data_IF_117638507684
#
_entry.id   IF_117638507684
#
_cell.length_a   1.000
_cell.length_b   1.000
_cell.length_c   1.000
_cell.angle_alpha   90.00
_cell.angle_beta   90.00
_cell.angle_gamma   90.00
#
_symmetry.space_group_name_H-M   'P 1'
#
loop_
_entity.id
_entity.type
_entity.pdbx_description
1 polymer ?
#
# COMPACT_ATOMS: atom_id res chain seq x y z
N UNK A 1 -8.34 -12.26 -2.00
CA UNK A 1 -9.34 -12.05 -1.36
C UNK A 1 -10.08 -10.68 -2.07
N UNK A 2 -10.87 -10.59 -2.31
CA UNK A 2 -11.51 -9.81 -3.69
C UNK A 2 -12.10 -8.74 -1.76
N UNK A 3 -11.60 -7.71 -1.29
CA UNK A 3 -11.70 -6.89 -0.52
C UNK A 3 -12.61 -5.67 -1.21
N UNK A 4 -13.60 -5.39 -0.25
CA UNK A 4 -14.51 -4.25 -0.75
C UNK A 4 -14.75 -3.29 0.50
N UNK A 5 -15.06 -1.89 0.49
CA UNK A 5 -15.19 -0.82 1.83
C UNK A 5 -17.03 -1.48 1.73
N UNK A 6 -16.69 -1.28 3.06
CA UNK A 6 -18.61 -1.36 3.98
C UNK A 6 -19.02 -0.06 3.47
N UNK A 7 -20.36 0.20 3.36
CA UNK A 7 -21.13 1.78 2.93
C UNK A 7 -20.43 2.64 4.20
N UNK A 8 -20.20 2.15 5.17
CA UNK A 8 -19.59 3.18 6.72
C UNK A 8 -18.02 3.95 6.22
N UNK A 9 -17.11 2.97 5.56
CA UNK A 9 -16.20 3.45 5.28
C UNK A 9 -15.89 4.12 3.92
N UNK A 10 -17.14 3.93 3.10
CA UNK A 10 -17.22 4.71 2.20
C UNK A 10 -17.52 6.10 2.44
N UNK A 11 -18.48 6.06 3.37
CA UNK A 11 -18.89 7.41 4.54
C UNK A 11 -18.35 7.97 4.27
N UNK A 12 -16.58 7.99 5.21
CA UNK A 12 -15.78 8.52 5.86
C UNK A 12 -15.15 9.15 4.15
N UNK A 13 -14.85 9.24 3.41
CA UNK A 13 -14.93 9.78 1.91
C UNK A 13 -15.21 11.35 1.72
N UNK A 14 -16.64 11.36 2.29
CA UNK A 14 -17.46 12.36 1.99
C UNK A 14 -17.67 13.20 3.23
N UNK A 15 -16.75 12.83 4.49
CA UNK A 15 -16.82 13.36 5.54
C UNK A 15 -15.77 14.82 5.09
N UNK A 16 -15.81 15.73 6.45
CA UNK A 16 -15.11 16.84 6.58
C UNK A 16 -13.92 16.75 7.66
N UNK A 17 -12.87 17.57 7.70
CA UNK A 17 -11.41 17.95 8.51
C UNK A 17 -10.47 16.63 8.15
N UNK A 18 -10.41 15.85 9.62
CA UNK A 18 -9.82 14.76 10.49
C UNK A 18 -10.48 13.66 9.87
N UNK A 19 -12.22 13.74 10.21
CA UNK A 19 -12.59 12.52 10.12
C UNK A 19 -12.67 12.25 8.17
N UNK A 20 -12.18 13.07 7.54
CA UNK A 20 -12.29 12.75 6.07
C UNK A 20 -10.50 12.05 5.90
N UNK A 21 -9.82 11.33 6.46
CA UNK A 21 -8.63 10.68 6.76
C UNK A 21 -9.05 9.16 5.36
N UNK A 22 -8.55 9.00 5.08
CA UNK A 22 -8.23 7.41 4.29
C UNK A 22 -8.14 6.82 5.43
N UNK A 23 -8.65 5.54 5.13
CA UNK A 23 -8.50 4.55 6.06
C UNK A 23 -7.74 3.66 5.48
N UNK A 24 -6.83 2.63 6.14
CA UNK A 24 -6.38 1.46 5.75
C UNK A 24 -6.99 0.40 4.72
N UNK A 25 -8.59 0.18 5.07
CA UNK A 25 -9.21 -0.52 3.86
C UNK A 25 -9.52 0.53 2.87
N UNK A 26 -9.00 1.91 3.00
CA UNK A 26 -9.48 2.34 1.12
C UNK A 26 -8.36 2.10 0.66
N UNK A 27 -7.17 2.51 0.84
CA UNK A 27 -5.87 2.22 0.66
C UNK A 27 -5.37 1.09 0.37
N UNK A 28 -5.40 -0.38 0.64
CA UNK A 28 -5.63 -1.80 0.49
C UNK A 28 -6.38 -2.05 -0.49
N UNK A 29 -7.45 -1.39 -0.62
CA UNK A 29 -8.78 -1.38 -1.55
C UNK A 29 -7.63 -0.62 -3.40
N UNK A 30 -7.80 0.04 -2.90
CA UNK A 30 -7.35 0.54 -4.05
C UNK A 30 -5.98 0.33 -4.93
N UNK A 31 -4.57 -0.39 -3.65
CA UNK A 31 -3.66 -0.53 -4.37
C UNK A 31 -3.73 -2.34 -5.07
N UNK A 32 -4.48 -3.27 -4.00
CA UNK A 32 -5.61 -4.35 -5.14
C UNK A 32 -5.97 -4.11 -6.11
N UNK A 33 -6.61 -2.75 -6.42
CA UNK A 33 -7.30 -2.60 -8.24
C UNK A 33 -5.75 -2.05 -9.05
N UNK A 34 -5.06 -1.24 -8.18
CA UNK A 34 -3.81 -1.06 -9.00
C UNK A 34 -3.05 -2.13 -9.70
N UNK A 35 -2.62 -3.31 -8.60
CA UNK A 35 -1.94 -4.32 -8.84
C UNK A 35 -2.65 -5.46 -9.78
N UNK A 36 -4.10 -5.59 -10.00
CA UNK A 36 -4.59 -5.87 -10.96
C UNK A 36 -4.51 -5.06 -12.09
N UNK A 37 -4.56 -4.04 -12.43
CA UNK A 37 -4.81 -3.39 -13.69
C UNK A 37 -3.14 -3.02 -14.17
N UNK A 38 -2.25 -2.99 -13.44
CA UNK A 38 -0.73 -3.07 -13.56
C UNK A 38 -0.25 -4.07 -13.77
N UNK A 39 0.11 -4.61 -15.13
CA UNK A 39 0.84 -5.78 -15.36
C UNK A 39 2.33 -5.93 -14.54
N UNK A 40 3.11 -4.96 -14.67
CA UNK A 40 4.67 -4.98 -14.31
C UNK A 40 4.53 -4.45 -13.18
N UNK A 41 3.06 -3.61 -12.16
CA UNK A 41 3.53 -3.55 -10.45
C UNK A 41 3.34 -4.37 -9.66
N UNK A 42 3.67 -4.56 -8.71
CA UNK A 42 3.00 -5.03 -7.24
C UNK A 42 2.64 -3.89 -6.17
N UNK A 43 1.62 -3.23 -6.00
CA UNK A 43 1.12 -2.36 -4.83
C UNK A 43 0.78 -3.10 -3.87
N UNK A 44 1.04 -2.63 -2.73
CA UNK A 44 0.55 -2.79 -0.98
C UNK A 44 0.65 -1.73 0.11
N UNK A 45 -0.47 -2.24 0.56
CA UNK A 45 -0.45 -1.33 1.85
C UNK A 45 0.27 -2.44 2.75
N UNK A 46 1.04 -0.81 3.86
CA UNK A 46 1.85 -2.06 4.68
C UNK A 46 1.12 -1.77 6.44
N UNK A 47 1.01 -2.02 7.04
CA UNK A 47 1.60 -3.71 7.11
C UNK A 47 1.09 -5.10 6.40
N UNK A 48 1.89 -5.07 5.67
CA UNK A 48 1.64 -6.10 4.36
C UNK A 48 1.89 -6.84 4.27
N UNK A 49 1.76 -7.46 3.31
CA UNK A 49 2.46 -9.05 3.06
C UNK A 49 3.92 -9.66 3.81
N UNK A 50 4.03 -10.65 4.49
CA UNK A 50 5.16 -10.66 5.29
C UNK A 50 6.36 -11.24 3.71
N UNK A 51 7.78 -10.83 4.23
CA UNK A 51 9.02 -11.24 3.26
C UNK A 51 8.32 -12.47 2.58
N UNK A 52 7.98 -13.71 3.11
CA UNK A 52 7.80 -14.65 2.52
C UNK A 52 6.34 -14.83 1.16
N UNK A 53 5.23 -13.97 1.75
CA UNK A 53 4.57 -13.54 1.11
C UNK A 53 4.68 -12.75 -0.20
N UNK A 54 6.18 -11.93 -0.55
CA UNK A 54 6.29 -11.10 -0.97
C UNK A 54 6.95 -11.87 -2.07
N UNK A 55 7.49 -13.03 -1.42
CA UNK A 55 8.73 -13.31 -2.52
C UNK A 55 7.83 -14.68 -3.36
N UNK A 56 6.54 -15.28 -2.62
CA UNK A 56 5.85 -15.93 -3.31
C UNK A 56 5.13 -15.03 -4.64
N UNK A 57 4.50 -13.93 -3.88
CA UNK A 57 4.01 -12.81 -5.36
C UNK A 57 5.01 -12.43 -6.37
N UNK A 58 6.32 -12.53 -5.75
CA UNK A 58 7.39 -11.99 -6.85
C UNK A 58 7.65 -13.53 -8.09
N UNK A 59 7.61 -14.14 -7.15
CA UNK A 59 7.89 -15.72 -7.62
C UNK A 59 6.68 -16.00 -9.10
N UNK A 60 5.04 -15.94 -8.68
CA UNK A 60 3.77 -15.88 -9.42
C UNK A 60 4.30 -15.24 -10.74
N UNK A 61 5.21 -14.13 -10.81
CA UNK A 61 4.67 -12.71 -11.49
C UNK A 61 6.62 -12.71 -12.35
N UNK A 62 7.31 -13.49 -12.17
CA UNK A 62 8.54 -13.90 -12.61
C UNK A 62 8.65 -13.18 -14.09
N UNK A 63 9.85 -12.01 -13.76
CA UNK A 63 10.15 -11.40 -14.77
C UNK A 63 9.55 -10.78 -15.11
N UNK A 64 7.73 -10.19 -14.76
CA UNK A 64 7.35 -9.26 -15.15
C UNK A 64 7.41 -7.64 -14.45
N UNK A 65 7.64 -8.33 -13.55
CA UNK A 65 7.72 -7.28 -12.16
C UNK A 65 8.57 -6.14 -12.40
N UNK A 66 8.84 -5.06 -12.64
CA UNK A 66 9.40 -3.91 -12.63
C UNK A 66 9.90 -3.18 -11.75
N UNK A 67 8.66 -2.83 -10.61
CA UNK A 67 8.18 -1.68 -9.79
C UNK A 67 7.28 -1.90 -8.58
N UNK A 68 7.88 -2.19 -7.44
CA UNK A 68 6.88 -2.20 -6.05
C UNK A 68 6.86 -0.54 -5.73
N UNK A 69 5.07 -0.44 -5.26
CA UNK A 69 4.62 0.40 -4.44
C UNK A 69 4.19 0.06 -3.18
N UNK A 70 4.87 0.66 -2.12
CA UNK A 70 4.28 0.35 -0.91
C UNK A 70 3.90 1.67 -0.27
N UNK A 71 2.43 1.86 0.13
CA UNK A 71 2.26 2.75 1.33
C UNK A 71 1.65 2.36 2.81
N UNK A 72 2.16 3.27 3.28
CA UNK A 72 2.43 2.98 4.67
C UNK A 72 1.48 4.33 6.01
N UNK A 73 1.05 4.19 6.36
CA UNK A 73 0.44 4.89 7.59
C UNK A 73 2.03 5.84 8.70
N UNK A 74 2.31 6.62 7.92
CA UNK A 74 3.61 6.88 8.97
C UNK A 74 2.67 7.83 10.22
N UNK A 75 3.45 6.93 11.27
CA UNK A 75 3.23 7.97 13.01
C UNK A 75 4.30 8.13 13.62
N UNK A 76 5.78 8.60 12.50
CA UNK A 76 6.91 8.99 12.83
C UNK A 76 8.39 7.95 13.80
N UNK A 77 7.54 6.39 13.47
CA UNK A 77 8.20 5.50 14.46
C UNK A 77 8.35 4.10 13.64
N UNK A 78 7.20 3.34 13.09
CA UNK A 78 7.39 3.55 11.62
C UNK A 78 8.22 2.31 10.91
N UNK A 79 8.96 1.41 11.54
CA UNK A 79 9.58 0.68 10.82
C UNK A 79 8.98 -0.66 9.97
N UNK A 80 9.58 -1.02 8.93
CA UNK A 80 8.92 -2.14 8.20
C UNK A 80 8.52 -3.04 9.16
N UNK A 81 7.48 -3.80 8.71
CA UNK A 81 6.55 -4.92 9.08
C UNK A 81 6.93 -5.02 10.97
N UNK A 82 6.59 -3.82 11.38
CA UNK A 82 5.73 -3.51 12.85
C UNK A 82 4.29 -3.39 12.80
N UNK A 83 3.96 -4.24 13.66
CA UNK A 83 2.35 -3.79 13.62
C UNK A 83 1.87 -2.10 14.25
N UNK A 84 1.53 -1.30 13.35
CA UNK A 84 1.66 -0.05 13.39
C UNK A 84 0.45 0.21 13.94
N UNK A 85 0.52 1.42 15.42
CA UNK A 85 -0.78 2.29 15.72
C UNK A 85 -1.09 3.13 14.75
N UNK A 86 -2.49 3.84 14.94
CA UNK A 86 -3.08 4.71 14.06
C UNK A 86 -1.72 6.20 13.52
N UNK A 87 -0.99 6.01 12.82
CA UNK A 87 -0.45 7.66 12.17
C UNK A 87 -1.29 8.45 11.66
N UNK A 88 -0.73 9.07 11.08
CA UNK A 88 -1.72 10.66 10.65
C UNK A 88 -1.31 10.60 9.39
N UNK A 89 -0.71 10.16 8.76
CA UNK A 89 -0.38 10.63 7.76
C UNK A 89 0.16 9.14 6.40
N UNK A 90 -0.18 9.29 5.33
CA UNK A 90 0.08 7.80 4.38
C UNK A 90 1.47 8.97 3.40
N UNK A 91 2.14 7.73 3.20
CA UNK A 91 3.23 7.93 2.47
C UNK A 91 3.65 6.93 1.54
N UNK A 92 4.12 7.41 0.51
CA UNK A 92 4.31 6.16 -0.58
C UNK A 92 5.78 6.53 -0.82
N UNK A 93 6.27 4.50 -1.15
CA UNK A 93 7.44 4.46 -1.26
C UNK A 93 7.68 3.52 -2.77
N UNK A 94 8.51 4.06 -3.74
CA UNK A 94 8.47 2.70 -5.03
C UNK A 94 9.53 2.72 -4.88
N UNK A 95 9.87 0.72 -5.06
CA UNK A 95 11.34 0.04 -5.49
C UNK A 95 11.23 -0.04 -6.96
N UNK A 96 12.22 0.37 -7.60
CA UNK A 96 12.62 0.01 -8.97
C UNK A 96 12.99 -1.39 -8.64
N UNK A 97 12.90 -2.14 -9.58
CA UNK A 97 13.57 -3.90 -9.50
C UNK A 97 14.83 -3.76 -10.31
N UNK A 98 14.54 -3.34 -11.34
CA UNK A 98 16.17 -2.87 -12.26
C UNK A 98 16.78 -2.20 -12.04
N UNK A 99 16.44 -1.04 -11.17
CA UNK A 99 16.96 0.08 -10.76
C UNK A 99 17.55 0.05 -9.35
N UNK A 100 19.02 0.83 -8.90
CA UNK A 100 19.22 1.35 -7.69
C UNK A 100 18.06 2.11 -6.97
N UNK A 101 17.28 2.58 -7.43
CA UNK A 101 16.09 3.51 -6.85
C UNK A 101 15.09 3.39 -5.91
N UNK A 102 15.22 3.81 -4.75
CA UNK A 102 13.90 3.52 -3.74
C UNK A 102 13.75 5.16 -3.64
N UNK A 103 12.66 5.51 -3.89
CA UNK A 103 12.08 6.83 -3.95
C UNK A 103 10.86 6.57 -2.97
N UNK A 104 11.15 7.97 -2.29
CA UNK A 104 10.20 8.10 -1.09
C UNK A 104 9.05 9.56 -1.37
N UNK A 105 8.20 9.41 -1.26
CA UNK A 105 6.75 10.51 -1.57
C UNK A 105 5.98 11.13 -0.75
N UNK A 106 6.10 12.38 -0.57
CA UNK A 106 5.89 12.53 0.49
C UNK A 106 4.84 14.20 -0.11
N UNK A 107 3.30 14.40 0.32
CA UNK A 107 2.63 15.00 -0.07
C UNK A 107 2.38 16.51 0.85
#
# INVERSE_FOLDING_TARGET
MNYGNTADEMAVLCSEGQDCWLLSSHISWLLEKATISQAEAICLCLPGPGPEELQQLFLTRQGQIKTLFFVTNNDGTSFFATPQRRGCHWVLIVVEIEGPDILYCDS
#
